data_IF_446171978522
#
_entry.id   IF_446171978522
#
_cell.length_a   1.000
_cell.length_b   1.000
_cell.length_c   1.000
_cell.angle_alpha   90.00
_cell.angle_beta   90.00
_cell.angle_gamma   90.00
#
_symmetry.space_group_name_H-M   'P 1'
#
loop_
_entity.id
_entity.type
_entity.pdbx_description
1 polymer ?
#
# COMPACT_ATOMS: atom_id res chain seq x y z
N UNK A 1 9.08 -27.85 28.08
CA UNK A 1 9.14 -29.05 27.42
C UNK A 1 9.64 -28.93 26.52
N UNK A 2 9.04 -28.09 25.60
CA UNK A 2 9.51 -27.79 24.15
C UNK A 2 10.94 -27.35 23.80
N UNK A 3 11.39 -26.44 24.78
CA UNK A 3 12.21 -25.70 25.30
C UNK A 3 13.84 -26.85 25.26
N UNK A 4 13.52 -27.45 26.67
CA UNK A 4 14.43 -28.55 25.80
C UNK A 4 14.61 -29.69 25.34
N UNK A 5 13.38 -30.15 24.30
CA UNK A 5 13.52 -30.85 23.26
C UNK A 5 14.43 -29.93 22.13
N UNK A 6 14.36 -28.52 21.72
CA UNK A 6 15.27 -27.87 21.20
C UNK A 6 16.42 -27.68 20.78
N UNK A 7 16.61 -27.79 22.25
CA UNK A 7 17.98 -27.76 22.90
C UNK A 7 18.76 -28.91 22.44
N UNK A 8 17.84 -30.36 22.56
CA UNK A 8 18.55 -31.33 21.91
C UNK A 8 18.93 -31.83 20.41
N UNK A 9 18.35 -30.71 19.60
CA UNK A 9 18.42 -30.49 18.42
C UNK A 9 19.62 -29.55 17.77
N UNK A 10 20.13 -29.16 18.87
CA UNK A 10 21.77 -28.38 18.28
C UNK A 10 22.62 -29.03 17.49
N UNK A 11 22.18 -30.20 17.06
CA UNK A 11 23.85 -30.75 16.48
C UNK A 11 24.59 -30.25 16.04
N UNK A 12 26.06 -30.68 16.54
CA UNK A 12 26.85 -29.51 15.33
C UNK A 12 26.83 -30.29 14.08
N UNK A 13 26.53 -29.12 13.04
CA UNK A 13 26.53 -29.25 11.67
C UNK A 13 28.07 -30.28 11.27
N UNK A 14 27.78 -31.85 11.11
CA UNK A 14 29.26 -32.22 11.03
C UNK A 14 29.73 -32.69 9.84
N UNK A 15 28.72 -32.22 8.73
CA UNK A 15 29.84 -31.68 7.27
C UNK A 15 28.79 -30.63 6.16
N UNK A 16 29.35 -29.65 5.84
CA UNK A 16 28.80 -28.67 5.01
C UNK A 16 29.49 -29.50 3.49
N UNK A 17 28.29 -30.00 3.10
CA UNK A 17 28.26 -30.51 1.54
C UNK A 17 27.69 -29.02 0.75
N UNK A 18 28.50 -29.34 -0.55
CA UNK A 18 28.10 -28.08 -1.63
C UNK A 18 27.24 -29.02 -2.47
N UNK A 19 25.59 -29.06 -2.75
CA UNK A 19 24.55 -29.49 -3.87
C UNK A 19 24.83 -28.58 -4.96
N UNK A 20 26.12 -29.24 -6.19
CA UNK A 20 26.10 -29.06 -7.36
C UNK A 20 24.68 -29.30 -8.33
N UNK A 21 23.86 -28.24 -8.27
CA UNK A 21 22.68 -28.30 -9.20
C UNK A 21 22.85 -28.41 -10.72
N UNK A 22 22.40 -29.57 -11.34
CA UNK A 22 22.51 -28.82 -13.03
C UNK A 22 21.79 -28.35 -13.38
N UNK A 23 21.85 -27.06 -13.72
CA UNK A 23 21.84 -25.84 -14.08
C UNK A 23 20.86 -26.12 -15.01
N UNK A 24 20.99 -27.07 -16.21
CA UNK A 24 19.89 -27.28 -17.52
C UNK A 24 18.61 -28.16 -16.93
N UNK A 25 18.70 -28.89 -16.08
CA UNK A 25 17.78 -29.67 -15.31
C UNK A 25 16.64 -28.59 -14.61
N UNK A 26 17.50 -27.91 -14.09
CA UNK A 26 17.00 -26.58 -13.11
C UNK A 26 16.04 -26.18 -13.94
N UNK A 27 16.92 -25.36 -14.99
CA UNK A 27 15.83 -24.35 -15.69
C UNK A 27 14.76 -25.22 -16.51
N UNK A 28 14.81 -26.20 -17.01
CA UNK A 28 13.83 -27.04 -17.62
C UNK A 28 12.65 -27.33 -16.83
N UNK A 29 12.87 -27.26 -15.20
CA UNK A 29 11.64 -27.10 -13.74
C UNK A 29 11.13 -26.01 -13.68
N UNK A 30 12.41 -25.11 -14.18
CA UNK A 30 11.64 -23.40 -13.97
C UNK A 30 10.60 -23.37 -14.80
N UNK A 31 10.92 -23.45 -16.07
CA UNK A 31 9.91 -23.15 -16.86
C UNK A 31 8.68 -23.83 -16.94
N UNK A 32 8.52 -24.97 -16.07
CA UNK A 32 7.20 -25.65 -15.38
C UNK A 32 6.31 -25.04 -14.25
N UNK A 33 7.53 -24.05 -13.85
CA UNK A 33 6.53 -23.43 -12.53
C UNK A 33 6.63 -21.91 -13.51
N UNK A 34 5.86 -21.45 -14.17
CA UNK A 34 5.21 -20.18 -14.48
C UNK A 34 4.67 -19.20 -13.76
N UNK A 35 4.73 -18.04 -14.41
CA UNK A 35 3.53 -17.15 -13.64
C UNK A 35 2.53 -17.58 -13.60
N UNK A 36 1.36 -17.36 -12.62
CA UNK A 36 -0.07 -17.83 -13.08
C UNK A 36 -0.75 -17.43 -13.82
N UNK A 37 -0.51 -15.87 -13.80
CA UNK A 37 -0.81 -15.09 -15.22
C UNK A 37 0.45 -14.88 -15.99
N UNK A 38 0.35 -15.65 -17.29
CA UNK A 38 1.61 -15.59 -18.17
C UNK A 38 2.17 -14.35 -18.48
N UNK A 39 1.24 -13.13 -19.22
CA UNK A 39 1.48 -12.27 -19.64
C UNK A 39 1.84 -10.69 -18.56
N UNK A 40 2.17 -11.40 -17.29
CA UNK A 40 2.61 -10.66 -16.58
C UNK A 40 4.33 -10.75 -16.99
N UNK A 41 4.74 -11.74 -17.12
CA UNK A 41 6.44 -11.55 -17.75
C UNK A 41 7.11 -9.82 -18.09
N UNK A 42 5.92 -9.38 -18.69
CA UNK A 42 6.43 -7.58 -19.56
C UNK A 42 6.35 -7.01 -18.28
N UNK A 43 5.85 -7.58 -17.24
CA UNK A 43 6.02 -6.51 -16.06
C UNK A 43 7.14 -7.06 -15.57
N UNK A 44 7.74 -7.83 -15.47
CA UNK A 44 9.28 -8.62 -14.64
C UNK A 44 10.52 -8.12 -15.75
N UNK A 45 9.88 -7.23 -17.19
CA UNK A 45 10.84 -6.84 -17.79
C UNK A 45 11.08 -5.60 -17.29
N UNK A 46 10.01 -4.82 -17.21
CA UNK A 46 9.78 -3.18 -16.51
C UNK A 46 10.23 -3.42 -15.52
N UNK A 47 9.90 -4.16 -14.24
CA UNK A 47 10.60 -4.36 -13.15
C UNK A 47 12.05 -4.39 -13.09
N UNK A 48 12.64 -4.79 -13.83
CA UNK A 48 14.27 -5.00 -14.33
C UNK A 48 14.71 -3.68 -14.43
N UNK A 49 14.03 -2.94 -15.23
CA UNK A 49 14.43 -1.75 -15.43
C UNK A 49 14.50 -0.77 -14.10
N UNK A 50 13.31 -0.80 -13.56
CA UNK A 50 13.70 -0.32 -12.16
C UNK A 50 14.30 -0.45 -11.14
N UNK A 51 14.66 -2.27 -10.52
CA UNK A 51 15.27 -2.25 -9.99
C UNK A 51 17.17 -2.26 -9.94
N UNK A 52 17.09 -1.75 -11.31
CA UNK A 52 18.31 -1.29 -11.76
C UNK A 52 18.94 -0.09 -11.77
N UNK A 53 17.74 1.16 -11.43
CA UNK A 53 17.98 2.67 -11.09
C UNK A 53 17.54 3.58 -12.67
N UNK A 54 16.56 2.71 -13.04
CA UNK A 54 15.92 3.36 -14.51
C UNK A 54 15.16 4.76 -13.95
N UNK A 55 15.50 5.82 -14.31
CA UNK A 55 14.89 7.00 -14.35
C UNK A 55 13.57 6.55 -15.32
N UNK A 56 13.50 6.48 -16.56
CA UNK A 56 12.18 6.07 -17.76
C UNK A 56 12.60 4.74 -18.05
N UNK A 57 11.26 4.24 -17.99
CA UNK A 57 10.82 3.04 -19.01
C UNK A 57 10.25 3.27 -19.86
N UNK A 58 10.35 2.65 -21.74
CA UNK A 58 9.05 2.61 -22.58
C UNK A 58 9.12 1.28 -22.99
N UNK A 59 7.80 0.99 -23.20
CA UNK A 59 7.12 -0.23 -24.16
C UNK A 59 6.24 0.11 -24.75
N UNK A 60 7.01 -0.43 -26.30
CA UNK A 60 6.64 -0.41 -27.18
C UNK A 60 5.66 -2.32 -27.47
N UNK A 61 4.65 -1.92 -27.82
CA UNK A 61 3.66 -3.16 -27.73
C UNK A 61 2.81 -3.37 -28.59
N UNK A 62 2.91 -3.74 -29.97
CA UNK A 62 2.21 -4.73 -30.76
C UNK A 62 1.54 -5.60 -31.23
N UNK A 63 1.00 -6.48 -32.34
CA UNK A 63 0.89 -7.61 -32.18
C UNK A 63 1.66 -8.46 -32.00
N UNK A 64 2.73 -8.61 -32.58
CA UNK A 64 3.86 -9.92 -32.51
C UNK A 64 5.34 -9.02 -32.04
N UNK A 65 5.45 -7.88 -31.79
CA UNK A 65 6.63 -7.48 -31.11
C UNK A 65 6.20 -6.75 -29.77
N UNK A 66 7.08 -6.84 -28.98
CA UNK A 66 7.31 -6.43 -27.42
C UNK A 66 8.69 -5.51 -27.27
N UNK A 67 9.25 -4.50 -26.99
CA UNK A 67 10.28 -3.95 -26.54
C UNK A 67 10.07 -3.26 -25.92
N UNK A 68 10.97 -3.47 -24.73
CA UNK A 68 10.98 -2.59 -23.23
C UNK A 68 12.70 -2.14 -23.27
N UNK A 69 12.52 -0.67 -23.60
CA UNK A 69 13.36 0.09 -23.19
C UNK A 69 13.62 0.89 -22.32
N UNK A 70 14.99 1.29 -21.47
CA UNK A 70 15.64 1.77 -20.45
C UNK A 70 16.65 2.41 -19.83
N UNK A 71 16.80 3.74 -19.45
CA UNK A 71 18.14 3.79 -19.71
C UNK A 71 18.70 3.11 -17.76
N UNK A 72 19.89 3.56 -17.44
CA UNK A 72 20.78 2.82 -16.42
C UNK A 72 21.79 2.28 -16.91
N UNK A 73 22.58 1.66 -16.11
CA UNK A 73 24.46 1.12 -15.82
C UNK A 73 24.11 -0.17 -16.95
N UNK A 74 22.70 -0.53 -17.51
CA UNK A 74 22.93 -1.98 -18.08
C UNK A 74 23.27 -2.75 -17.31
N UNK A 75 23.28 -4.22 -18.13
CA UNK A 75 23.78 -5.29 -17.64
C UNK A 75 25.51 -5.74 -17.65
N UNK A 76 25.99 -6.44 -16.80
CA UNK A 76 27.46 -6.93 -17.18
C UNK A 76 26.94 -8.13 -18.30
N UNK A 77 28.78 -8.01 -18.44
CA UNK A 77 28.76 -9.22 -19.06
C UNK A 77 28.44 -10.67 -18.29
N UNK A 78 28.83 -11.03 -17.39
CA UNK A 78 28.70 -12.29 -16.69
C UNK A 78 27.02 -12.42 -16.50
N UNK A 79 26.34 -11.33 -16.42
CA UNK A 79 24.58 -11.26 -16.13
C UNK A 79 23.93 -11.85 -18.30
N UNK A 80 24.65 -11.39 -18.98
CA UNK A 80 24.42 -11.76 -20.31
C UNK A 80 24.25 -12.68 -20.78
N UNK A 81 25.71 -13.40 -20.31
CA UNK A 81 26.22 -14.85 -20.35
C UNK A 81 25.54 -15.78 -19.84
N UNK A 82 24.84 -15.23 -18.35
CA UNK A 82 24.09 -15.94 -17.22
C UNK A 82 23.37 -15.61 -16.92
N UNK A 83 21.64 -15.07 -17.91
CA UNK A 83 20.84 -14.53 -17.61
C UNK A 83 19.92 -15.24 -16.93
N UNK A 84 19.97 -16.40 -16.27
CA UNK A 84 19.09 -17.06 -15.24
C UNK A 84 19.58 -17.43 -14.25
N UNK A 85 20.90 -17.25 -13.71
CA UNK A 85 21.30 -17.39 -12.71
C UNK A 85 20.93 -17.22 -11.47
N UNK A 86 20.57 -15.58 -11.75
CA UNK A 86 19.93 -14.86 -10.54
C UNK A 86 18.50 -15.68 -9.91
N UNK A 87 18.18 -16.71 -10.63
CA UNK A 87 16.73 -17.17 -10.09
C UNK A 87 17.05 -18.50 -9.60
N UNK A 88 18.62 -18.93 -9.68
CA UNK A 88 18.87 -19.85 -8.46
C UNK A 88 19.46 -19.28 -6.72
N UNK A 89 20.20 -18.03 -6.89
CA UNK A 89 20.69 -17.22 -6.08
C UNK A 89 19.61 -16.88 -5.05
N UNK A 90 20.33 -16.93 -3.91
CA UNK A 90 19.18 -15.91 -2.67
C UNK A 90 18.91 -15.00 -3.25
N UNK A 91 17.81 -14.28 -2.82
CA UNK A 91 16.98 -12.51 -3.57
C UNK A 91 17.66 -11.60 -2.57
N UNK A 92 18.33 -10.77 -3.44
CA UNK A 92 19.16 -9.67 -2.52
C UNK A 92 19.01 -8.49 -3.34
N UNK A 93 19.06 -7.04 -2.30
CA UNK A 93 18.92 -5.94 -2.76
C UNK A 93 19.78 -5.62 -4.95
N UNK A 94 21.43 -6.63 -4.66
CA UNK A 94 22.21 -6.46 -5.47
C UNK A 94 21.46 -7.17 -7.02
N UNK A 95 20.89 -8.36 -6.48
CA UNK A 95 20.59 -9.23 -7.54
C UNK A 95 19.31 -8.96 -7.94
N UNK A 96 18.56 -8.32 -7.53
CA UNK A 96 16.59 -7.93 -8.03
C UNK A 96 16.85 -7.64 -9.07
N UNK A 97 17.31 -6.85 -10.24
CA UNK A 97 17.16 -6.42 -11.33
C UNK A 97 17.34 -8.00 -12.50
N UNK A 98 18.46 -8.29 -11.79
CA UNK A 98 19.11 -9.53 -12.43
C UNK A 98 18.18 -10.92 -12.23
N UNK A 99 17.10 -10.86 -10.98
CA UNK A 99 15.98 -11.81 -10.85
C UNK A 99 14.74 -11.31 -11.79
N UNK A 100 14.78 -9.98 -11.64
CA UNK A 100 13.04 -9.59 -12.46
C UNK A 100 13.91 -9.84 -13.85
N UNK A 101 15.00 -9.86 -14.58
CA UNK A 101 15.32 -10.25 -15.96
C UNK A 101 15.16 -11.42 -16.10
N UNK A 102 15.42 -12.55 -15.47
CA UNK A 102 15.53 -13.82 -15.21
C UNK A 102 14.28 -14.34 -15.63
N UNK A 103 13.40 -13.87 -14.21
CA UNK A 103 11.73 -14.25 -14.67
C UNK A 103 11.06 -13.87 -15.42
N UNK A 104 11.37 -12.75 -16.07
CA UNK A 104 10.71 -12.33 -17.17
C UNK A 104 11.21 -13.02 -18.60
N UNK A 105 12.36 -13.02 -19.06
CA UNK A 105 12.95 -14.00 -19.91
C UNK A 105 12.53 -15.30 -19.99
N UNK A 106 12.49 -15.95 -18.46
CA UNK A 106 12.08 -17.11 -18.76
C UNK A 106 10.46 -17.37 -19.00
N UNK A 107 10.05 -17.03 -18.60
CA UNK A 107 8.38 -16.50 -18.47
C UNK A 107 8.11 -16.73 -20.41
N UNK A 108 8.65 -15.39 -20.54
CA UNK A 108 8.57 -14.65 -22.75
C UNK A 108 8.87 -16.09 -22.87
N UNK A 109 10.00 -17.59 -23.01
CA UNK A 109 10.40 -18.61 -23.71
C UNK A 109 9.51 -19.15 -23.52
N UNK A 110 8.73 -19.47 -22.69
CA UNK A 110 7.53 -19.79 -22.96
C UNK A 110 6.35 -19.89 -23.92
N UNK A 111 6.62 -19.08 -24.17
CA UNK A 111 5.64 -18.87 -25.37
C UNK A 111 6.29 -19.27 -27.00
N UNK A 112 7.14 -19.59 -26.47
CA UNK A 112 7.96 -20.07 -27.90
C UNK A 112 8.15 -19.16 -28.93
N UNK A 113 8.79 -17.60 -28.59
CA UNK A 113 8.76 -16.32 -29.61
C UNK A 113 9.93 -16.83 -30.34
N UNK A 114 9.96 -15.78 -31.71
CA UNK A 114 10.70 -16.52 -32.77
C UNK A 114 12.38 -16.14 -32.15
N UNK A 115 12.32 -15.01 -30.94
CA UNK A 115 13.40 -14.84 -30.54
C UNK A 115 13.22 -13.44 -29.62
N UNK A 116 14.45 -13.94 -28.90
CA UNK A 116 14.53 -12.56 -27.76
C UNK A 116 15.78 -12.11 -28.19
N UNK A 117 16.00 -10.24 -27.97
CA UNK A 117 17.23 -9.72 -27.92
C UNK A 117 17.20 -8.72 -27.07
N UNK A 118 18.41 -9.19 -25.93
CA UNK A 118 18.81 -8.33 -24.68
C UNK A 118 19.95 -7.44 -25.07
N UNK A 119 20.15 -6.16 -25.64
CA UNK A 119 21.15 -5.15 -25.82
C UNK A 119 21.66 -4.40 -24.69
N UNK A 120 22.61 -4.73 -24.33
CA UNK A 120 23.17 -3.01 -22.91
C UNK A 120 24.76 -3.65 -23.24
N UNK A 121 25.08 -2.54 -23.16
CA UNK A 121 26.34 -1.93 -23.01
C UNK A 121 27.34 -2.80 -24.20
N UNK A 122 26.92 -2.55 -25.36
CA UNK A 122 27.27 -2.80 -26.79
C UNK A 122 27.78 -4.45 -26.74
N UNK A 123 27.21 -4.90 -26.21
CA UNK A 123 26.98 -6.62 -26.33
C UNK A 123 25.16 -6.59 -26.13
N UNK A 124 24.85 -8.17 -27.35
CA UNK A 124 23.94 -8.85 -27.24
C UNK A 124 23.20 -10.08 -27.09
N UNK A 125 22.74 -10.21 -25.91
CA UNK A 125 21.93 -11.54 -25.77
C UNK A 125 20.95 -12.01 -26.91
N UNK A 126 20.90 -12.63 -27.79
CA UNK A 126 20.17 -13.73 -28.50
C UNK A 126 19.62 -14.76 -27.86
N UNK A 127 18.48 -15.04 -28.08
CA UNK A 127 17.44 -16.28 -27.27
C UNK A 127 16.94 -17.00 -28.67
N UNK A 128 17.31 -18.17 -28.72
CA UNK A 128 16.52 -18.86 -29.91
C UNK A 128 16.16 -20.36 -29.74
N UNK A 129 14.61 -20.61 -29.32
CA UNK A 129 14.20 -21.80 -28.58
C UNK A 129 15.18 -21.87 -27.23
N UNK A 130 16.07 -23.06 -27.51
CA UNK A 130 17.16 -23.48 -26.35
C UNK A 130 18.91 -22.66 -26.86
N UNK A 131 18.77 -22.06 -27.73
CA UNK A 131 20.31 -21.41 -28.40
C UNK A 131 20.40 -20.16 -27.22
N UNK A 132 21.71 -20.09 -27.03
CA UNK A 132 22.14 -18.50 -26.43
C UNK A 132 23.02 -18.32 -27.09
N UNK A 133 23.45 -16.86 -27.53
CA UNK A 133 24.61 -16.56 -27.95
C UNK A 133 24.58 -15.01 -27.25
N UNK A 134 26.14 -14.62 -27.26
CA UNK A 134 26.01 -13.59 -26.34
C UNK A 134 27.12 -12.88 -27.94
N UNK A 135 26.99 -11.65 -28.25
CA UNK A 135 27.79 -10.99 -29.65
C UNK A 135 27.95 -9.31 -29.49
N UNK A 136 28.87 -8.97 -29.99
CA UNK A 136 29.16 -7.47 -30.18
C UNK A 136 27.75 -7.11 -30.53
N UNK A 137 27.34 -5.77 -29.86
CA UNK A 137 26.53 -5.21 -30.48
C UNK A 137 26.71 -3.63 -30.79
N UNK A 138 26.23 -2.74 -31.67
CA UNK A 138 26.06 -1.43 -31.15
C UNK A 138 25.61 -0.90 -29.69
N UNK A 139 26.60 -0.04 -29.72
CA UNK A 139 26.51 0.89 -28.39
C UNK A 139 25.38 2.07 -27.92
N UNK A 140 23.93 1.10 -27.60
CA UNK A 140 22.72 2.13 -27.49
C UNK A 140 23.05 2.90 -26.29
N UNK A 141 22.21 3.55 -25.96
CA UNK A 141 21.88 4.46 -24.49
C UNK A 141 21.18 3.82 -24.25
N UNK A 142 21.49 3.21 -22.94
CA UNK A 142 20.87 1.82 -22.07
C UNK A 142 20.84 0.41 -22.62
N UNK A 143 19.51 0.20 -21.71
CA UNK A 143 19.03 -1.55 -22.33
C UNK A 143 17.65 -1.29 -23.08
N UNK A 144 17.51 -2.67 -24.02
CA UNK A 144 16.64 -2.56 -25.24
C UNK A 144 16.61 -4.21 -24.89
N UNK A 145 15.36 -4.29 -24.42
CA UNK A 145 15.08 -5.74 -24.85
C UNK A 145 13.59 -6.22 -25.59
N UNK A 146 14.13 -7.23 -26.65
CA UNK A 146 12.89 -7.12 -27.55
C UNK A 146 12.97 -8.51 -27.81
N UNK A 147 11.36 -8.75 -27.70
CA UNK A 147 10.62 -10.12 -27.99
C UNK A 147 10.03 -9.99 -29.57
N UNK A 148 10.34 -10.68 -30.31
CA UNK A 148 9.58 -11.61 -31.21
C UNK A 148 8.98 -12.41 -31.03
N UNK A 149 7.24 -12.16 -31.01
CA UNK A 149 6.44 -13.41 -31.27
C UNK A 149 6.33 -14.16 -32.79
N UNK A 150 6.15 -15.29 -32.82
CA UNK A 150 5.71 -15.89 -34.28
C UNK A 150 4.53 -15.79 -34.46
N UNK A 151 4.75 -15.37 -35.90
CA UNK A 151 3.22 -14.72 -36.91
C UNK A 151 2.57 -15.50 -36.21
N UNK A 152 1.20 -16.14 -35.86
CA UNK A 152 0.32 -17.12 -35.60
C UNK A 152 -1.09 -16.18 -35.77
N UNK A 153 -2.27 -17.09 -35.71
CA UNK A 153 -3.87 -16.92 -35.60
C UNK A 153 -4.18 -16.47 -34.55
N UNK A 154 -3.30 -16.57 -33.62
CA UNK A 154 -3.46 -15.91 -31.98
C UNK A 154 -2.87 -14.40 -32.35
N UNK A 155 -1.99 -14.31 -33.06
CA UNK A 155 -1.34 -12.84 -33.11
C UNK A 155 -2.59 -12.00 -34.04
N UNK A 156 -2.87 -12.49 -35.01
CA UNK A 156 -4.33 -11.88 -35.75
C UNK A 156 -5.23 -11.54 -34.48
N UNK A 157 -6.03 -12.50 -34.08
CA UNK A 157 -6.94 -11.76 -32.64
C UNK A 157 -6.35 -10.97 -31.85
N UNK A 158 -5.48 -10.82 -31.40
CA UNK A 158 -5.13 -9.54 -30.68
C UNK A 158 -5.34 -7.89 -31.01
N UNK A 159 -5.02 -8.05 -32.34
CA UNK A 159 -4.79 -6.83 -33.30
C UNK A 159 -6.67 -6.42 -33.91
N UNK A 160 -7.59 -7.60 -33.28
CA UNK A 160 -9.02 -7.43 -33.58
C UNK A 160 -9.63 -7.56 -32.24
N UNK A 161 -8.73 -7.54 -30.91
CA UNK A 161 -9.23 -6.61 -30.03
C UNK A 161 -8.95 -5.55 -29.25
N UNK A 162 -10.64 -4.85 -28.83
CA UNK A 162 -10.71 -3.51 -27.84
C UNK A 162 -9.74 -3.29 -27.22
N UNK A 163 -8.86 -4.05 -26.62
CA UNK A 163 -8.61 -4.06 -25.10
C UNK A 163 -6.62 -3.88 -25.32
N UNK A 164 -6.47 -4.20 -26.18
CA UNK A 164 -4.47 -3.80 -26.69
C UNK A 164 -4.20 -5.13 -26.73
N UNK A 165 -2.28 -5.42 -26.41
CA UNK A 165 -1.85 -6.58 -26.01
C UNK A 165 -2.30 -6.58 -24.64
N UNK A 166 -2.17 -8.05 -24.57
CA UNK A 166 -2.11 -8.42 -23.21
C UNK A 166 -1.06 -7.88 -21.99
N UNK A 167 0.04 -8.19 -22.35
CA UNK A 167 1.27 -7.37 -22.07
C UNK A 167 0.87 -5.92 -21.55
N UNK A 168 0.39 -5.08 -22.57
CA UNK A 168 0.27 -3.77 -22.11
C UNK A 168 -0.94 -3.50 -20.93
N UNK A 169 -1.49 -4.86 -20.87
CA UNK A 169 -2.98 -4.56 -20.06
C UNK A 169 -2.15 -4.63 -18.49
N UNK A 170 -1.44 -6.09 -18.25
CA UNK A 170 -0.85 -6.24 -17.68
C UNK A 170 0.10 -5.20 -16.74
N UNK A 171 1.14 -4.37 -17.51
CA UNK A 171 1.58 -3.42 -16.98
C UNK A 171 0.70 -2.10 -16.42
N UNK A 172 -0.32 -2.24 -17.24
CA UNK A 172 -1.42 -0.32 -16.95
C UNK A 172 -2.00 -0.87 -15.63
N UNK A 173 -2.02 -2.39 -15.51
CA UNK A 173 -2.81 -2.93 -14.25
C UNK A 173 -1.66 -2.66 -12.75
N UNK A 174 -0.94 -3.72 -12.97
CA UNK A 174 0.00 -3.85 -12.22
C UNK A 174 1.59 -2.55 -11.48
N UNK A 175 1.52 -2.04 -12.57
CA UNK A 175 2.57 -0.50 -12.42
C UNK A 175 1.79 0.60 -12.48
N UNK A 176 1.19 0.57 -12.30
CA UNK A 176 0.08 2.15 -11.84
C UNK A 176 1.11 2.88 -11.85
N UNK A 177 1.09 2.77 -10.09
CA UNK A 177 2.02 3.70 -9.51
C UNK A 177 3.37 3.00 -9.43
N UNK A 178 3.93 2.53 -10.39
CA UNK A 178 5.72 2.88 -10.80
C UNK A 178 6.09 4.18 -10.08
N UNK A 179 7.23 4.19 -9.08
CA UNK A 179 7.92 5.81 -9.09
C UNK A 179 8.66 5.77 -10.08
N UNK A 180 8.90 4.83 -11.41
CA UNK A 180 9.45 5.71 -12.40
C UNK A 180 8.74 5.65 -13.71
N UNK A 181 8.62 6.96 -14.25
CA UNK A 181 7.36 7.15 -15.61
C UNK A 181 7.64 5.92 -16.09
N UNK A 182 6.85 5.35 -16.99
CA UNK A 182 6.61 3.82 -17.72
C UNK A 182 5.72 4.85 -19.04
N UNK A 183 5.84 4.75 -20.02
CA UNK A 183 5.48 5.30 -21.15
C UNK A 183 5.27 3.31 -21.92
N UNK A 184 3.76 3.50 -22.25
CA UNK A 184 3.26 2.72 -23.38
C UNK A 184 2.83 2.57 -24.77
N UNK A 185 3.80 2.57 -25.94
CA UNK A 185 3.32 2.89 -27.23
C UNK A 185 2.95 5.12 -26.98
N UNK A 186 3.82 5.62 -26.38
CA UNK A 186 4.65 6.47 -26.09
C UNK A 186 3.00 7.11 -24.84
N UNK A 187 2.41 6.26 -24.49
CA UNK A 187 1.08 6.61 -23.59
C UNK A 187 1.56 6.28 -22.47
N UNK A 188 1.92 7.76 -21.41
CA UNK A 188 2.51 7.68 -19.71
C UNK A 188 1.40 6.52 -19.06
N UNK A 189 1.52 5.41 -18.24
CA UNK A 189 0.67 4.94 -17.64
C UNK A 189 0.75 4.82 -16.41
N UNK A 190 1.63 5.49 -15.58
CA UNK A 190 1.95 6.23 -14.06
C UNK A 190 1.29 7.21 -13.89
N UNK A 191 0.49 6.83 -12.71
CA UNK A 191 -0.71 8.15 -12.84
C UNK A 191 -0.66 7.80 -11.27
N UNK A 192 -1.22 9.22 -10.32
CA UNK A 192 -1.48 9.50 -9.31
C UNK A 192 -2.47 8.44 -8.33
N UNK A 193 -1.96 7.91 -7.22
CA UNK A 193 -3.48 7.42 -6.84
C UNK A 193 -4.25 8.17 -6.19
N UNK A 194 -5.45 8.20 -6.65
CA UNK A 194 -6.40 8.58 -5.97
C UNK A 194 -7.16 8.62 -4.26
N UNK A 195 -6.42 9.39 -3.17
CA UNK A 195 -6.84 9.44 -2.35
C UNK A 195 -7.93 10.25 -1.97
N UNK A 196 -9.30 9.75 -1.98
CA UNK A 196 -10.21 10.51 -1.80
C UNK A 196 -10.59 12.11 -0.86
N UNK A 197 -11.49 12.31 -0.33
CA UNK A 197 -11.03 12.83 0.69
C UNK A 197 -10.74 12.48 2.05
N UNK A 198 -9.75 12.92 2.54
CA UNK A 198 -9.05 12.25 3.54
C UNK A 198 -8.84 13.47 4.58
N UNK A 199 -8.64 12.41 5.64
CA UNK A 199 -8.55 13.52 7.06
C UNK A 199 -7.38 14.60 7.32
N UNK A 200 -6.17 13.56 7.04
CA UNK A 200 -4.79 14.27 6.91
C UNK A 200 -3.67 13.30 6.60
N UNK A 201 -2.81 13.88 5.68
CA UNK A 201 -1.91 13.28 5.26
C UNK A 201 -0.58 13.11 5.75
N UNK A 202 0.49 12.31 5.74
CA UNK A 202 1.57 11.95 5.91
C UNK A 202 2.81 11.54 4.68
N UNK A 203 2.98 12.64 4.32
CA UNK A 203 4.65 12.09 3.04
C UNK A 203 5.83 11.75 4.08
N UNK A 204 6.36 10.60 3.35
CA UNK A 204 7.81 10.49 4.08
C UNK A 204 8.78 9.92 2.69
N UNK A 205 10.12 10.35 3.56
CA UNK A 205 11.01 10.04 1.98
C UNK A 205 11.77 9.58 3.00
N UNK A 206 12.34 8.53 2.05
CA UNK A 206 13.86 7.41 2.28
C UNK A 206 14.44 7.57 1.30
N UNK A 207 15.56 7.53 1.11
CA UNK A 207 16.50 7.59 0.44
C UNK A 207 16.99 6.97 -0.78
N UNK A 208 16.77 6.88 -1.81
CA UNK A 208 17.06 5.93 -3.05
C UNK A 208 15.59 5.60 -3.82
N UNK A 209 14.52 5.74 -2.64
CA UNK A 209 12.92 5.09 -2.82
C UNK A 209 12.13 6.60 -3.42
N UNK A 210 11.23 6.14 -4.10
CA UNK A 210 10.33 7.24 -4.30
C UNK A 210 8.65 6.50 -4.68
N UNK A 211 7.66 7.21 -4.62
CA UNK A 211 6.39 6.52 -4.40
C UNK A 211 5.73 7.80 -5.48
N UNK A 212 4.97 7.39 -6.22
CA UNK A 212 4.38 7.99 -7.06
C UNK A 212 3.00 9.04 -6.27
N UNK A 213 2.39 10.09 -7.50
CA UNK A 213 2.13 11.30 -6.72
C UNK A 213 1.01 10.61 -6.05
N UNK A 214 0.27 11.42 -4.94
CA UNK A 214 -1.19 11.12 -4.72
C UNK A 214 -2.06 12.35 -5.11
N UNK A 215 -3.08 12.16 -5.91
CA UNK A 215 -4.11 13.44 -6.08
C UNK A 215 -5.04 12.96 -4.39
N UNK A 216 -5.51 14.15 -4.21
CA UNK A 216 -6.78 14.55 -3.04
C UNK A 216 -6.88 15.29 -2.44
N UNK A 217 -7.98 15.90 -1.50
CA UNK A 217 -8.34 16.74 -0.46
C UNK A 217 -8.04 16.45 1.01
N UNK A 218 -6.94 16.99 1.22
CA UNK A 218 -6.69 17.04 2.87
C UNK A 218 -6.73 17.82 3.77
N UNK A 219 -7.53 17.62 4.51
CA UNK A 219 -7.63 18.67 5.95
C UNK A 219 -6.35 19.05 6.72
N UNK A 220 -5.10 18.30 6.79
CA UNK A 220 -3.88 18.41 7.17
C UNK A 220 -2.44 17.81 6.39
N UNK A 221 -1.91 18.29 5.87
CA UNK A 221 -0.69 17.48 5.59
C UNK A 221 0.58 17.66 6.09
N UNK A 222 1.41 16.70 6.57
CA UNK A 222 2.62 16.43 7.18
C UNK A 222 3.75 15.63 6.03
N UNK A 223 4.63 16.39 6.19
CA UNK A 223 6.55 16.04 5.63
C UNK A 223 7.41 15.71 6.13
N UNK A 224 8.08 14.50 6.21
CA UNK A 224 9.10 14.08 6.88
C UNK A 224 9.98 12.88 6.41
N UNK A 225 11.46 13.09 6.84
CA UNK A 225 11.85 12.14 6.34
C UNK A 225 11.55 10.22 7.19
N UNK A 226 11.76 9.55 6.88
CA UNK A 226 11.60 7.78 7.66
C UNK A 226 12.30 7.01 6.79
N UNK A 227 11.84 5.89 7.29
CA UNK A 227 12.47 4.69 6.95
C UNK A 227 12.13 4.29 5.32
N UNK A 228 10.96 4.11 5.13
CA UNK A 228 10.23 4.37 4.09
C UNK A 228 9.56 5.26 2.99
N UNK A 229 9.54 5.65 2.02
CA UNK A 229 9.47 6.22 1.17
C UNK A 229 7.25 6.11 0.65
N UNK A 230 6.63 6.93 1.09
CA UNK A 230 5.27 6.45 1.59
C UNK A 230 4.49 7.89 1.58
N UNK A 231 3.34 7.73 1.19
CA UNK A 231 2.15 8.33 0.86
C UNK A 231 1.02 7.84 1.58
N UNK A 232 0.36 8.78 3.43
CA UNK A 232 -0.67 7.63 4.37
C UNK A 232 -1.66 8.97 4.15
N UNK A 233 -2.95 8.40 4.05
CA UNK A 233 -4.10 9.08 4.05
C UNK A 233 -4.88 8.46 5.67
N UNK A 234 -4.92 9.08 6.19
CA UNK A 234 -6.20 9.00 7.37
C UNK A 234 -7.60 9.04 6.48
N UNK A 235 -8.41 7.68 6.62
CA UNK A 235 -9.75 7.68 6.22
C UNK A 235 -10.47 6.66 7.28
N UNK A 236 -12.19 7.08 7.16
CA UNK A 236 -13.19 6.47 7.53
C UNK A 236 -13.69 4.91 7.26
N UNK A 237 -12.81 5.02 5.84
CA UNK A 237 -13.02 3.35 5.60
C UNK A 237 -12.13 2.13 5.60
N UNK A 238 -12.74 1.27 5.37
CA UNK A 238 -12.01 -0.10 5.23
C UNK A 238 -11.24 0.18 4.01
N UNK A 239 -9.56 0.15 4.43
CA UNK A 239 -8.83 0.54 3.57
C UNK A 239 -7.43 -0.85 3.60
N UNK A 240 -6.66 -0.10 2.63
CA UNK A 240 -5.91 -1.40 2.28
C UNK A 240 -3.92 -0.64 2.21
N UNK A 241 -3.28 -1.05 2.52
CA UNK A 241 -1.88 -0.80 1.95
C UNK A 241 -1.46 -1.16 0.46
N UNK A 242 -0.79 -0.16 -0.16
CA UNK A 242 -0.64 -0.75 -1.46
C UNK A 242 0.96 -0.82 -1.23
N UNK A 243 1.58 -2.07 -1.33
CA UNK A 243 3.39 -1.95 -1.24
C UNK A 243 3.65 -2.18 -2.53
N UNK A 244 4.61 -1.46 -2.99
CA UNK A 244 5.15 -1.20 -4.09
C UNK A 244 6.84 -1.76 -4.26
N UNK A 245 6.97 -2.64 -4.79
CA UNK A 245 8.43 -3.44 -5.32
C UNK A 245 8.51 -3.67 -6.54
N UNK A 246 9.92 -2.67 -6.85
CA UNK A 246 10.08 -2.64 -8.00
C UNK A 246 9.27 -2.55 -9.32
N UNK A 247 8.20 -1.64 -8.98
CA UNK A 247 7.21 -1.21 -9.78
C UNK A 247 5.76 -1.96 -9.70
N UNK A 248 6.24 -3.20 -9.05
CA UNK A 248 4.85 -3.86 -8.84
C UNK A 248 3.99 -3.47 -7.79
N UNK A 249 2.45 -3.28 -7.56
CA UNK A 249 2.05 -2.89 -6.67
C UNK A 249 1.07 -4.05 -6.11
N UNK A 250 1.85 -4.42 -4.90
CA UNK A 250 0.48 -5.50 -3.83
C UNK A 250 -0.06 -4.93 -2.66
N UNK A 251 -1.34 -5.83 -2.69
CA UNK A 251 -1.86 -5.31 -1.53
C UNK A 251 -1.91 -6.06 -0.15
N UNK A 252 -1.43 -5.35 0.62
CA UNK A 252 -1.17 -6.04 1.70
C UNK A 252 -2.13 -5.65 3.07
N UNK A 253 -3.70 -6.67 3.30
CA UNK A 253 -4.30 -6.84 4.00
C UNK A 253 -5.27 -5.43 4.57
N UNK A 254 -6.08 -5.43 5.24
CA UNK A 254 -6.66 -4.47 5.64
C UNK A 254 -6.23 -3.37 6.67
N UNK A 255 -5.86 -2.35 6.70
CA UNK A 255 -5.61 -1.58 7.70
C UNK A 255 -5.99 -0.61 7.88
N UNK A 256 -7.08 -0.64 8.81
CA UNK A 256 -8.04 -0.06 9.38
C UNK A 256 -7.80 1.64 9.76
N UNK A 257 -8.88 2.52 8.83
CA UNK A 257 -8.90 3.41 8.97
C UNK A 257 -7.31 3.84 8.54
N UNK A 258 -6.69 3.54 7.31
CA UNK A 258 -5.58 4.06 6.84
C UNK A 258 -5.43 3.48 5.28
N UNK A 259 -5.60 4.48 4.52
CA UNK A 259 -5.02 4.26 2.83
C UNK A 259 -3.36 4.84 2.70
N UNK A 260 -2.90 3.61 2.13
CA UNK A 260 -1.23 4.03 2.34
C UNK A 260 -0.45 3.02 1.26
N UNK A 261 0.43 3.75 0.56
CA UNK A 261 1.46 3.85 -0.12
C UNK A 261 2.38 3.64 0.06
N UNK A 262 3.39 2.83 -0.25
CA UNK A 262 4.87 2.43 0.37
C UNK A 262 5.53 1.74 -0.65
N UNK A 263 7.16 2.58 -0.81
CA UNK A 263 7.81 2.21 -1.80
C UNK A 263 8.37 1.57 -0.80
N UNK A 264 8.73 0.31 -1.38
CA UNK A 264 9.66 -0.91 -0.16
C UNK A 264 10.53 -1.63 -0.97
N UNK A 265 11.68 -1.22 -0.42
CA UNK A 265 13.11 -1.75 -0.91
C UNK A 265 12.96 -3.46 -1.27
N UNK A 266 12.78 -4.22 -0.54
CA UNK A 266 12.99 -5.21 -0.54
C UNK A 266 11.39 -6.24 -0.07
N UNK A 267 11.17 -7.01 -0.40
CA UNK A 267 10.08 -7.98 -0.05
C UNK A 267 10.09 -9.46 -0.78
N UNK A 268 9.38 -10.37 0.15
CA UNK A 268 9.58 -11.95 -0.36
C UNK A 268 8.22 -11.99 -0.64
N UNK A 269 8.31 -12.74 -2.29
CA UNK A 269 7.49 -13.03 -2.86
C UNK A 269 7.20 -14.65 -2.44
N UNK A 270 5.98 -15.56 -3.21
CA UNK A 270 5.81 -16.38 -3.17
C UNK A 270 6.74 -17.07 -4.40
N UNK A 271 6.46 -17.85 -4.42
CA UNK A 271 7.19 -18.41 -6.31
C UNK A 271 5.72 -18.34 -6.99
N UNK A 272 4.69 -18.21 -6.93
CA UNK A 272 3.68 -17.41 -8.29
C UNK A 272 4.53 -15.97 -8.21
N UNK A 273 4.77 -15.17 -7.63
CA UNK A 273 5.34 -13.52 -7.78
C UNK A 273 4.04 -13.21 -7.39
N UNK A 274 3.13 -13.40 -6.34
CA UNK A 274 1.54 -12.48 -6.96
C UNK A 274 1.32 -12.43 -5.87
N UNK A 275 1.98 -13.36 -4.75
CA UNK A 275 1.64 -12.80 -3.47
C UNK A 275 2.39 -12.52 -2.58
N UNK A 276 2.07 -11.56 -1.69
CA UNK A 276 3.58 -11.45 -0.58
C UNK A 276 3.67 -12.63 0.61
N UNK A 277 5.14 -13.05 0.91
CA UNK A 277 5.08 -14.16 1.67
C UNK A 277 5.10 -13.03 3.11
N UNK A 278 5.04 -13.77 4.42
CA UNK A 278 5.24 -13.19 5.65
C UNK A 278 6.46 -13.22 5.74
N UNK A 279 7.49 -11.95 6.29
CA UNK A 279 8.57 -11.97 6.45
C UNK A 279 8.40 -10.83 7.52
N UNK A 280 9.99 -10.82 8.11
CA UNK A 280 10.14 -9.68 8.58
C UNK A 280 9.90 -8.41 8.37
N UNK A 281 10.45 -8.05 6.84
CA UNK A 281 10.55 -6.65 6.33
C UNK A 281 8.71 -6.61 6.00
N UNK A 282 7.95 -7.31 5.66
CA UNK A 282 6.59 -7.24 5.55
C UNK A 282 5.87 -6.60 6.98
N UNK A 283 6.41 -7.72 8.05
CA UNK A 283 5.66 -6.94 8.97
C UNK A 283 6.08 -5.98 9.72
N UNK A 284 7.87 -5.34 9.27
CA UNK A 284 8.18 -3.81 9.61
C UNK A 284 7.67 -2.90 8.74
N UNK A 285 6.92 -3.26 7.14
CA UNK A 285 5.84 -1.72 6.82
C UNK A 285 4.93 -1.89 7.25
N UNK A 286 4.10 -2.62 7.30
CA UNK A 286 3.06 -2.94 8.00
C UNK A 286 2.97 -2.11 9.81
N UNK A 287 4.00 -2.48 10.37
CA UNK A 287 4.16 -1.94 11.85
C UNK A 287 4.49 -0.32 11.72
N UNK A 288 5.11 0.05 10.34
CA UNK A 288 5.80 1.58 9.77
C UNK A 288 3.87 2.35 9.58
N UNK A 289 3.48 1.98 8.79
CA UNK A 289 1.72 1.78 8.74
C UNK A 289 1.06 2.51 9.43
N UNK A 290 0.92 1.64 10.78
CA UNK A 290 0.03 1.77 11.76
C UNK A 290 0.55 2.51 12.70
N UNK A 291 2.08 2.71 12.93
CA UNK A 291 2.50 3.70 13.44
C UNK A 291 2.22 5.53 12.42
N UNK A 292 2.22 5.54 11.60
CA UNK A 292 2.39 6.67 10.69
C UNK A 292 0.58 6.86 11.02
N UNK A 293 0.09 6.00 11.04
CA UNK A 293 -1.86 6.08 11.36
C UNK A 293 -1.96 6.85 12.90
N UNK A 294 -1.40 6.09 13.58
CA UNK A 294 -1.10 6.99 15.39
C UNK A 294 -0.75 8.25 15.41
N UNK A 295 -0.10 8.31 14.66
CA UNK A 295 0.77 9.98 14.34
C UNK A 295 0.02 10.96 13.73
N UNK A 296 -0.65 10.74 12.52
CA UNK A 296 -1.44 11.17 11.79
C UNK A 296 -2.75 11.70 12.97
N UNK A 297 -3.32 10.39 13.68
CA UNK A 297 -4.74 10.60 14.64
C UNK A 297 -3.87 11.83 15.58
N UNK A 298 -2.84 11.67 16.34
CA UNK A 298 -2.62 12.47 17.32
C UNK A 298 -2.22 13.74 16.77
N UNK A 299 -1.48 14.00 15.70
CA UNK A 299 -1.49 15.22 15.02
C UNK A 299 -2.87 16.20 14.50
N UNK A 300 -3.84 15.60 13.98
CA UNK A 300 -5.23 15.24 14.30
C UNK A 300 -5.97 16.31 15.38
N UNK A 301 -5.62 15.61 16.39
CA UNK A 301 -6.14 15.88 17.91
C UNK A 301 -5.23 17.24 17.94
N UNK A 302 -4.28 17.22 18.41
CA UNK A 302 -3.64 18.89 18.36
C UNK A 302 -3.89 19.98 17.44
N UNK A 303 -3.97 19.87 16.61
CA UNK A 303 -5.17 20.48 15.49
C UNK A 303 -6.71 20.59 15.50
N UNK A 304 -7.03 19.94 16.21
CA UNK A 304 -8.56 19.86 16.00
C UNK A 304 -9.40 21.57 15.93
N UNK A 305 -9.09 22.64 16.33
CA UNK A 305 -9.40 23.68 16.09
C UNK A 305 -8.60 24.60 14.71
N UNK A 306 -8.30 23.59 14.01
CA UNK A 306 -7.67 24.56 12.49
C UNK A 306 -8.19 23.98 11.27
N UNK A 307 -9.05 22.60 11.60
CA UNK A 307 -10.02 22.35 10.64
C UNK A 307 -11.33 22.61 10.48
N UNK A 308 -12.29 22.80 9.42
CA UNK A 308 -13.19 23.00 8.98
C UNK A 308 -14.62 22.08 9.92
N UNK A 309 -15.50 22.86 9.99
CA UNK A 309 -16.79 22.17 10.75
C UNK A 309 -17.29 21.17 9.77
N UNK A 310 -17.48 20.45 8.64
CA UNK A 310 -17.04 19.14 8.58
C UNK A 310 -15.77 18.09 8.98
N UNK A 311 -14.77 18.62 8.77
CA UNK A 311 -13.83 17.77 8.69
C UNK A 311 -13.51 17.89 10.55
N UNK A 312 -13.72 18.92 11.28
CA UNK A 312 -13.87 18.52 12.50
C UNK A 312 -14.76 17.38 13.31
N UNK A 313 -15.79 17.26 12.50
CA UNK A 313 -16.96 16.54 12.85
C UNK A 313 -16.24 14.96 12.57
N UNK A 314 -15.83 14.83 11.81
CA UNK A 314 -14.67 13.16 11.14
C UNK A 314 -13.81 12.83 12.67
N UNK A 315 -12.92 14.07 12.90
CA UNK A 315 -11.53 14.13 14.05
C UNK A 315 -12.82 13.95 14.98
N UNK A 316 -13.84 14.45 15.07
CA UNK A 316 -14.78 13.65 16.91
C UNK A 316 -15.29 12.58 16.68
N UNK A 317 -15.98 12.30 15.52
CA UNK A 317 -15.95 10.32 15.29
C UNK A 317 -15.36 10.01 15.62
N UNK A 318 -13.78 10.04 14.99
CA UNK A 318 -12.72 9.25 15.19
C UNK A 318 -12.21 9.15 16.74
N UNK A 319 -12.05 10.04 17.53
CA UNK A 319 -11.81 10.16 18.77
C UNK A 319 -12.57 9.36 19.64
N UNK A 320 -14.00 9.58 19.37
CA UNK A 320 -14.67 9.08 20.31
C UNK A 320 -14.42 7.19 20.03
N UNK A 321 -14.42 7.22 18.86
CA UNK A 321 -13.75 5.64 18.75
C UNK A 321 -12.48 5.27 19.88
N UNK A 322 -11.69 6.16 19.69
CA UNK A 322 -10.39 5.77 20.71
C UNK A 322 -10.61 6.45 22.17
N UNK A 323 -12.03 6.82 22.67
CA UNK A 323 -11.70 7.51 24.15
C UNK A 323 -11.65 6.06 24.76
N UNK A 324 -11.74 5.22 24.81
CA UNK A 324 -11.27 3.83 25.61
C UNK A 324 -9.73 3.61 25.81
N UNK A 325 -8.93 3.91 24.74
CA UNK A 325 -7.71 3.17 24.76
C UNK A 325 -6.99 4.58 24.93
N UNK A 326 -7.44 5.87 24.74
CA UNK A 326 -6.49 6.70 24.60
C UNK A 326 -7.58 8.16 25.29
N UNK A 327 -8.05 8.13 26.54
CA UNK A 327 -8.46 9.35 26.98
C UNK A 327 -7.66 9.69 27.45
N UNK A 328 -6.38 9.96 27.63
CA UNK A 328 -6.04 11.28 28.32
C UNK A 328 -5.71 11.97 26.84
N UNK A 329 -5.15 11.68 26.02
CA UNK A 329 -5.03 12.80 24.76
C UNK A 329 -6.66 13.05 24.06
N UNK A 330 -7.47 12.34 24.38
CA UNK A 330 -9.06 13.21 23.40
C UNK A 330 -9.93 13.88 24.61
N UNK A 331 -9.64 13.72 26.00
CA UNK A 331 -9.97 13.98 27.23
C UNK A 331 -10.72 15.90 27.01
N UNK A 332 -9.35 16.70 26.65
CA UNK A 332 -9.79 18.10 26.09
C UNK A 332 -10.41 18.30 24.84
N UNK A 333 -10.53 17.47 23.95
CA UNK A 333 -11.08 17.89 22.43
C UNK A 333 -12.84 17.74 23.04
N UNK A 334 -13.60 19.17 22.16
CA UNK A 334 -15.00 19.29 22.22
C UNK A 334 -15.49 17.69 21.48
N UNK A 335 -15.36 17.04 22.19
CA UNK A 335 -16.35 15.56 21.11
C UNK A 335 -18.05 15.02 21.61
N UNK A 336 -18.44 15.83 22.62
CA UNK A 336 -19.59 15.73 23.02
C UNK A 336 -20.08 16.91 22.75
N UNK A 337 -21.34 17.11 21.90
CA UNK A 337 -22.63 18.38 21.56
C UNK A 337 -23.51 17.80 22.89
N UNK A 338 -23.72 19.67 22.64
CA UNK A 338 -25.05 19.66 23.91
C UNK A 338 -26.07 19.83 23.18
N UNK A 339 -27.13 19.68 24.09
CA UNK A 339 -28.51 20.12 23.51
C UNK A 339 -28.47 21.95 22.77
N UNK A 340 -27.82 22.17 23.44
CA UNK A 340 -28.21 23.81 22.62
C UNK A 340 -27.28 24.00 21.75
N UNK A 341 -26.35 22.86 20.67
CA UNK A 341 -25.61 22.76 20.02
C UNK A 341 -24.00 23.56 19.74
N UNK A 342 -24.09 23.61 21.46
CA UNK A 342 -22.40 23.84 22.07
C UNK A 342 -21.59 22.57 22.13
N UNK A 343 -20.43 22.48 22.44
CA UNK A 343 -19.65 21.70 22.52
C UNK A 343 -18.60 21.38 23.85
N UNK A 344 -18.57 20.32 24.25
CA UNK A 344 -17.94 19.86 25.60
C UNK A 344 -17.12 19.04 25.30
N UNK A 345 -16.39 18.82 26.30
CA UNK A 345 -14.64 18.20 26.61
C UNK A 345 -15.33 17.35 27.61
N UNK A 346 -14.76 15.67 27.86
CA UNK A 346 -14.60 14.57 28.40
C UNK A 346 -14.09 15.21 29.50
N UNK A 347 -13.14 15.86 29.76
CA UNK A 347 -13.05 16.05 31.23
C UNK A 347 -13.53 17.26 31.96
N UNK A 348 -14.58 18.38 31.44
CA UNK A 348 -15.25 19.10 31.79
C UNK A 348 -16.26 18.23 31.95
N UNK A 349 -17.01 17.47 31.30
CA UNK A 349 -18.32 16.34 31.94
C UNK A 349 -17.30 15.55 33.14
N UNK A 350 -16.34 14.94 33.49
CA UNK A 350 -15.88 14.10 34.46
C UNK A 350 -15.87 14.92 35.82
N UNK A 351 -15.80 16.63 35.38
CA UNK A 351 -15.54 17.41 36.40
C UNK A 351 -16.93 17.92 37.55
N UNK A 352 -17.93 17.75 36.63
CA UNK A 352 -19.43 17.86 36.59
C UNK A 352 -19.88 16.78 37.75
N UNK A 353 -20.26 16.74 38.79
CA UNK A 353 -20.08 15.81 39.97
C UNK A 353 -21.44 14.98 40.26
N UNK A 354 -22.37 16.01 39.17
CA UNK A 354 -23.69 15.17 39.56
C UNK A 354 -24.63 15.67 38.35
N UNK A 355 -25.32 14.35 37.80
CA UNK A 355 -25.98 14.22 36.79
C UNK A 355 -26.41 12.80 37.28
N UNK A 356 -28.05 12.18 36.67
CA UNK A 356 -28.14 11.10 36.75
C UNK A 356 -28.65 10.91 35.40
N UNK A 357 -29.05 9.45 35.02
CA UNK A 357 -28.93 9.05 33.54
C UNK A 357 -30.63 9.29 32.98
N UNK A 358 -31.09 9.37 32.14
CA UNK A 358 -31.96 9.59 31.48
C UNK A 358 -32.23 8.25 30.17
N UNK A 359 -32.89 7.58 30.67
CA UNK A 359 -33.48 6.37 29.57
C UNK A 359 -34.86 6.40 29.82
N UNK A 360 -35.55 6.58 28.49
CA UNK A 360 -37.40 6.28 28.61
C UNK A 360 -38.70 6.21 29.88
N UNK A 361 -38.13 6.66 31.02
CA UNK A 361 -39.00 6.88 32.29
C UNK A 361 -38.43 8.25 33.04
N UNK A 362 -39.87 9.07 32.50
CA UNK A 362 -39.97 10.31 33.17
C UNK A 362 -40.62 10.81 34.74
N UNK A 363 -39.71 10.51 35.47
CA UNK A 363 -40.35 11.44 36.38
C UNK A 363 -38.75 12.72 37.13
N UNK A 364 -38.41 12.60 36.82
CA UNK A 364 -37.11 13.41 37.20
C UNK A 364 -37.16 14.89 36.01
N UNK A 365 -37.39 16.31 36.73
CA UNK A 365 -37.18 17.33 36.23
C UNK A 365 -35.37 17.53 36.01
N UNK A 366 -34.97 18.29 34.87
CA UNK A 366 -33.58 18.50 35.13
C UNK A 366 -33.39 19.82 35.55
N UNK A 367 -32.13 20.10 36.62
CA UNK A 367 -32.14 21.05 37.19
C UNK A 367 -31.22 22.22 35.63
N UNK A 368 -31.60 23.42 35.92
CA UNK A 368 -31.76 24.34 34.82
C UNK A 368 -30.75 24.69 34.54
N UNK A 369 -29.46 24.44 35.35
CA UNK A 369 -28.00 24.59 34.77
C UNK A 369 -27.28 23.24 34.02
N UNK A 370 -27.92 22.38 34.39
CA UNK A 370 -27.28 21.13 34.11
C UNK A 370 -26.92 20.97 32.35
N UNK A 371 -25.46 20.52 31.98
CA UNK A 371 -25.84 20.40 30.65
C UNK A 371 -26.38 18.82 30.11
N UNK A 372 -26.87 18.86 29.43
CA UNK A 372 -27.35 17.78 28.26
C UNK A 372 -26.89 17.30 27.39
N UNK A 373 -26.05 15.99 27.21
CA UNK A 373 -25.40 16.06 26.29
C UNK A 373 -26.25 15.17 25.05
N UNK A 374 -26.01 15.27 23.83
CA UNK A 374 -26.74 14.25 22.84
C UNK A 374 -25.76 13.18 22.63
N UNK A 375 -26.56 11.89 22.57
CA UNK A 375 -25.48 10.89 22.63
C UNK A 375 -26.51 10.13 21.36
N UNK A 376 -25.42 9.48 20.67
CA UNK A 376 -25.79 8.72 19.32
C UNK A 376 -25.23 7.52 19.93
N UNK A 377 -25.55 6.24 18.76
CA UNK A 377 -25.38 4.68 19.40
C UNK A 377 -24.01 4.74 19.68
N UNK A 378 -22.69 5.44 18.94
CA UNK A 378 -21.42 5.27 18.94
C UNK A 378 -21.14 6.00 20.67
N UNK A 379 -21.71 7.06 21.00
CA UNK A 379 -21.16 7.68 22.09
C UNK A 379 -21.79 6.87 23.37
N UNK A 380 -23.01 6.44 23.27
CA UNK A 380 -24.00 6.54 24.61
C UNK A 380 -23.00 5.26 25.39
N UNK A 381 -22.79 4.11 24.78
CA UNK A 381 -21.34 2.94 26.08
C UNK A 381 -20.80 3.25 26.30
N UNK A 382 -19.64 4.55 25.86
CA UNK A 382 -18.74 5.02 26.51
C UNK A 382 -19.29 5.80 27.82
N UNK A 383 -20.38 7.11 26.93
CA UNK A 383 -21.23 7.99 27.70
C UNK A 383 -21.45 6.85 29.80
N UNK A 384 -22.22 5.94 29.22
CA UNK A 384 -22.45 5.04 29.95
C UNK A 384 -21.65 4.27 30.96
N UNK A 385 -20.37 3.51 30.30
CA UNK A 385 -19.47 2.98 31.12
C UNK A 385 -18.27 4.14 31.91
N UNK A 386 -17.95 5.51 31.39
CA UNK A 386 -17.25 6.09 31.98
C UNK A 386 -17.58 7.62 33.22
N UNK A 387 -19.32 7.34 32.73
CA UNK A 387 -19.96 8.62 33.66
C UNK A 387 -20.86 7.94 34.34
N UNK A 388 -21.29 6.14 34.14
CA UNK A 388 -22.09 5.50 35.22
C UNK A 388 -23.27 5.86 34.90
N UNK A 389 -24.59 5.89 35.58
CA UNK A 389 -25.57 6.55 35.80
C UNK A 389 -26.16 7.76 35.67
N UNK A 390 -24.68 8.33 35.62
CA UNK A 390 -24.76 10.17 35.70
C UNK A 390 -24.61 10.97 35.01
N UNK A 391 -25.48 10.76 33.97
CA UNK A 391 -25.54 11.65 32.81
C UNK A 391 -26.63 12.03 32.02
N UNK A 392 -26.70 12.88 32.26
CA UNK A 392 -28.24 13.61 31.41
C UNK A 392 -27.97 13.24 29.80
N UNK A 393 -28.67 12.28 29.09
CA UNK A 393 -28.21 11.70 27.75
C UNK A 393 -29.59 12.17 27.04
N UNK A 394 -29.91 13.22 26.16
CA UNK A 394 -30.70 12.95 25.28
C UNK A 394 -30.51 12.16 23.87
N UNK A 395 -31.19 11.03 23.46
CA UNK A 395 -31.32 10.73 21.76
C UNK A 395 -31.06 11.71 21.02
N UNK A 396 -30.46 11.84 20.04
CA UNK A 396 -30.18 12.13 18.86
C UNK A 396 -31.55 12.75 18.50
N UNK A 397 -32.73 12.15 18.41
CA UNK A 397 -34.03 11.78 17.95
C UNK A 397 -35.02 12.77 18.58
N UNK A 398 -34.26 13.02 19.83
CA UNK A 398 -35.30 13.77 21.08
C UNK A 398 -34.80 15.07 21.14
N UNK A 399 -33.33 15.44 20.21
CA UNK A 399 -32.60 16.89 20.70
C UNK A 399 -33.63 18.32 20.80
N UNK A 400 -34.50 17.86 19.63
CA UNK A 400 -35.01 19.14 19.14
C UNK A 400 -36.53 19.57 20.63
N UNK A 401 -36.91 18.39 21.07
CA UNK A 401 -38.19 18.68 21.97
C UNK A 401 -37.21 18.46 23.43
N UNK A 402 -35.96 18.31 23.45
CA UNK A 402 -35.31 18.22 24.42
C UNK A 402 -34.70 20.21 24.88
N UNK A 403 -34.23 20.37 23.78
CA UNK A 403 -34.03 22.10 23.25
C UNK A 403 -35.21 22.87 23.59
N UNK A 404 -36.12 22.62 23.27
CA UNK A 404 -37.53 23.40 23.60
C UNK A 404 -38.10 23.60 25.09
N UNK A 405 -37.90 22.57 25.62
CA UNK A 405 -37.99 21.92 26.88
C UNK A 405 -37.40 23.03 27.89
N UNK A 406 -36.21 22.50 27.59
CA UNK A 406 -35.14 23.45 27.89
C UNK A 406 -34.89 25.24 27.98
N UNK A 407 -35.48 25.68 26.56
CA UNK A 407 -35.81 26.95 26.58
C UNK A 407 -37.10 27.65 27.70
N UNK A 408 -37.92 26.29 27.51
CA UNK A 408 -39.28 26.94 28.79
C UNK A 408 -39.02 26.82 29.84
N UNK A 409 -38.06 25.96 30.28
CA UNK A 409 -38.40 25.89 31.77
C UNK A 409 -36.84 27.50 32.11
N UNK A 410 -36.37 27.53 31.23
CA UNK A 410 -35.46 29.03 31.33
C UNK A 410 -35.97 30.44 31.34
N UNK A 411 -37.00 30.42 30.76
CA UNK A 411 -38.18 31.54 30.84
C UNK A 411 -39.03 31.56 32.26
N UNK A 412 -39.32 30.10 32.48
CA UNK A 412 -40.18 30.20 33.88
C UNK A 412 -39.22 30.08 34.75
N UNK A 413 -38.17 30.17 34.76
CA UNK A 413 -37.22 30.42 36.02
C UNK A 413 -35.86 30.94 35.55
N UNK A 414 -36.04 32.72 35.98
CA UNK A 414 -34.87 33.65 35.27
C UNK A 414 -33.91 33.61 35.91
#
# INVERSE_FOLDING_TARGET
>A
MLDEYLEQFRGKVAESGTFTVNVAKARIKLRQYLLRERHTYACHLVAAGIAWGASEVRVENDADDLVVEFDGPGFSVHTLENPFGPLLDPETAQNAGGRELAIGLNTALSFDPRWVNVSSRGLALWLHGERQEVVAAETGPGVRIHIKERTSWRTLKKVLSRSGPPEAAAIRWRMRYSPVPILINQERIDGPCPLDRCLARLTTHSPGTRVGPVEGTFGLHLEEEGEFSAEIALTDLESFAKLIFNGFVYEAGPVAGVRAMVAVPHLQRDLSQEQLRHSPALSAVLSFVEQAREKLVEHCFANFDTFDAPWRAQVRSMAVARLESHFEQVRDLPLFELVDGSWTTARKLRRQTYLRYWADTWPGRPRLAEPVVVADHQVRPFLVRWFGERLFVAEREHKEAMAAHLRRLRQENP
#
